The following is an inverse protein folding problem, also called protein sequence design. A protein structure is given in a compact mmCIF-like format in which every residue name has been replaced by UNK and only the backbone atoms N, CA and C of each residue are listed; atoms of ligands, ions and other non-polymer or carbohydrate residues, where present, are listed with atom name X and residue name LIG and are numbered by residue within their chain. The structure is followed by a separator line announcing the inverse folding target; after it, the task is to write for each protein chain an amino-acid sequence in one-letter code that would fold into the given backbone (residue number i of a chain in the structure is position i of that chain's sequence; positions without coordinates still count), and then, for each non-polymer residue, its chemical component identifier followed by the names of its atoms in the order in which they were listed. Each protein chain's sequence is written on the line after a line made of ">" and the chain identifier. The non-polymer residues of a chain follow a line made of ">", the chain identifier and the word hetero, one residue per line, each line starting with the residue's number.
data_IF_276062125881
#
_entry.id   IF_276062125881
#
_cell.length_a   1.000
_cell.length_b   1.000
_cell.length_c   1.000
_cell.angle_alpha   90.00
_cell.angle_beta   90.00
_cell.angle_gamma   90.00
#
_symmetry.space_group_name_H-M   'P 1'
#
loop_
_entity.id
_entity.type
_entity.pdbx_description
1 polymer ?
#
# COMPACT_ATOMS: atom_id res chain seq x y z
N UNK A 1 -2.12 -13.19 9.56
CA UNK A 1 -0.92 -13.54 8.83
C UNK A 1 -0.72 -12.86 7.29
N UNK A 2 -0.04 -12.02 6.86
CA UNK A 2 0.35 -11.48 6.13
C UNK A 2 0.67 -12.64 4.24
N UNK A 3 -0.26 -12.74 3.85
CA UNK A 3 0.07 -13.97 2.32
C UNK A 3 0.43 -13.10 1.09
N UNK A 4 1.67 -13.62 0.49
CA UNK A 4 2.44 -13.00 -0.46
C UNK A 4 2.43 -14.47 -1.55
N UNK A 5 1.25 -14.53 -2.19
CA UNK A 5 0.79 -15.62 -3.00
C UNK A 5 1.06 -14.98 -4.78
N UNK A 6 0.73 -13.86 -5.07
CA UNK A 6 0.47 -13.28 -6.63
C UNK A 6 1.33 -11.85 -5.88
N UNK A 7 2.13 -10.93 -6.60
CA UNK A 7 2.40 -9.61 -6.17
C UNK A 7 1.72 -8.77 -6.76
N UNK A 8 1.51 -8.74 -8.34
CA UNK A 8 0.63 -8.15 -8.95
C UNK A 8 -1.20 -8.43 -8.90
N UNK A 9 -2.02 -8.12 -8.45
CA UNK A 9 -3.63 -7.64 -8.54
C UNK A 9 -4.18 -7.24 -9.30
N UNK A 10 -3.54 -6.00 -9.71
CA UNK A 10 -4.86 -5.25 -10.75
C UNK A 10 -6.19 -4.70 -10.16
N UNK A 11 -6.04 -5.01 -8.63
CA UNK A 11 -6.97 -3.94 -7.98
C UNK A 11 -6.43 -2.81 -7.74
N UNK A 12 -5.37 -1.87 -8.22
CA UNK A 12 -5.23 -0.92 -8.13
C UNK A 12 -5.04 0.09 -8.77
N UNK A 13 -5.67 -0.47 -10.38
CA UNK A 13 -5.44 0.05 -11.68
C UNK A 13 -6.20 1.04 -11.77
N UNK A 14 -7.20 1.45 -11.16
CA UNK A 14 -8.00 2.67 -11.04
C UNK A 14 -7.50 3.68 -9.76
N UNK A 15 -6.28 3.81 -9.73
CA UNK A 15 -5.49 4.45 -8.67
C UNK A 15 -6.31 4.92 -7.24
N UNK A 16 -7.27 3.10 -6.76
CA UNK A 16 -7.73 3.39 -5.45
C UNK A 16 -6.62 1.81 -4.93
N UNK A 17 -6.10 1.90 -3.41
CA UNK A 17 -5.89 1.11 -2.42
C UNK A 17 -6.56 0.08 -1.55
N UNK A 18 -6.20 -1.03 -1.02
CA UNK A 18 -7.05 -1.37 0.29
C UNK A 18 -6.34 -0.60 1.52
N UNK A 19 -6.70 -0.90 2.40
CA UNK A 19 -6.36 0.06 3.75
C UNK A 19 -6.36 -1.84 4.74
N UNK A 20 -5.61 -1.94 6.02
CA UNK A 20 -5.69 -3.25 6.66
C UNK A 20 -6.95 -3.45 6.90
N UNK A 21 -7.64 -2.60 7.16
CA UNK A 21 -9.44 -2.88 7.74
C UNK A 21 -9.68 -3.29 6.39
N UNK A 22 -9.55 -3.06 5.15
CA UNK A 22 -10.60 -3.53 4.32
C UNK A 22 -11.32 -2.61 3.06
N UNK A 23 -10.94 -1.43 3.67
CA UNK A 23 -11.79 -0.20 3.18
C UNK A 23 -10.86 0.35 1.83
N UNK A 24 -11.58 1.02 1.32
CA UNK A 24 -10.53 1.59 0.32
C UNK A 24 -10.16 2.95 0.09
N UNK A 25 -9.01 3.56 -0.32
CA UNK A 25 -8.56 4.97 -0.33
C UNK A 25 -8.07 5.12 -1.79
N UNK A 26 -8.16 6.79 -2.22
CA UNK A 26 -7.24 7.03 -3.50
C UNK A 26 -5.81 6.78 -3.06
N UNK A 27 -5.17 6.53 -3.88
CA UNK A 27 -3.19 6.02 -3.64
C UNK A 27 -2.75 7.71 -3.49
N UNK A 28 -3.19 8.50 -3.26
CA UNK A 28 -2.80 10.06 -3.09
C UNK A 28 -3.66 10.31 -1.77
N UNK A 29 -4.17 9.53 -1.05
CA UNK A 29 -4.76 9.85 0.33
C UNK A 29 -3.23 10.22 1.49
N UNK A 30 -3.80 10.96 1.86
CA UNK A 30 -2.40 11.06 2.95
C UNK A 30 -2.17 9.86 3.75
N UNK A 31 -2.64 9.07 4.22
CA UNK A 31 -2.58 7.83 4.99
C UNK A 31 -1.86 7.24 4.09
N UNK A 32 -2.12 6.80 2.68
CA UNK A 32 -0.84 6.09 1.77
C UNK A 32 0.34 6.79 1.32
N UNK A 33 0.34 8.27 1.78
CA UNK A 33 1.30 8.42 1.82
C UNK A 33 2.46 8.38 2.90
N UNK A 34 1.79 8.29 3.97
CA UNK A 34 2.44 8.43 5.47
C UNK A 34 3.44 7.05 5.50
N UNK A 35 2.13 5.93 5.23
CA UNK A 35 3.20 4.50 5.21
C UNK A 35 3.92 4.49 4.22
N UNK A 36 3.81 5.02 2.80
CA UNK A 36 5.01 4.76 1.98
C UNK A 36 5.96 5.41 2.42
N UNK A 37 6.06 6.85 2.98
CA UNK A 37 7.21 7.29 3.25
C UNK A 37 7.76 5.80 4.54
N UNK A 38 7.53 5.68 5.35
CA UNK A 38 7.95 4.79 6.19
C UNK A 38 8.70 3.33 5.59
N UNK A 39 8.01 3.08 4.56
CA UNK A 39 8.55 2.34 3.85
C UNK A 39 9.79 2.19 2.89
N UNK A 40 9.73 3.32 2.35
CA UNK A 40 10.84 4.32 2.04
C UNK A 40 12.07 4.18 2.51
N UNK A 41 12.01 5.10 4.28
CA UNK A 41 12.95 4.45 5.26
C UNK A 41 13.43 3.39 5.65
N UNK A 42 12.49 2.33 5.85
CA UNK A 42 12.90 1.34 5.90
C UNK A 42 13.88 0.54 4.53
N UNK A 43 13.38 0.58 3.89
CA UNK A 43 14.36 0.28 2.85
C UNK A 43 15.92 1.41 2.75
N UNK A 44 15.55 2.48 3.21
CA UNK A 44 17.26 3.01 2.85
C UNK A 44 17.78 2.37 4.30
N UNK A 45 17.69 1.73 5.60
CA UNK A 45 17.95 1.38 6.46
C UNK A 45 18.49 -0.26 5.32
N UNK A 46 17.72 -0.84 5.38
CA UNK A 46 18.34 -2.20 5.29
C UNK A 46 17.97 -3.42 6.11
#
# INVERSE_FOLDING_TARGET
>A
MVKITRVYTKQGDRGRTSLGDGSRTAKFDPRVEAYGEVDTANAAIG
#
